data_IF_106439671567
#
_entry.id   IF_106439671567
#
_cell.length_a   1.000
_cell.length_b   1.000
_cell.length_c   1.000
_cell.angle_alpha   90.00
_cell.angle_beta   90.00
_cell.angle_gamma   90.00
#
_symmetry.space_group_name_H-M   'P 1'
#
loop_
_entity.id
_entity.type
_entity.pdbx_description
1 polymer ?
#
# COMPACT_ATOMS: atom_id res chain seq x y z
N UNK A 1 18.99 -34.64 -68.73
CA UNK A 1 18.56 -33.73 -67.83
C UNK A 1 19.02 -34.54 -66.79
N UNK A 2 19.63 -33.76 -65.83
CA UNK A 2 20.17 -33.90 -64.61
C UNK A 2 18.98 -33.45 -63.17
N UNK A 3 17.66 -34.10 -62.93
CA UNK A 3 16.90 -33.87 -62.28
C UNK A 3 17.44 -33.80 -60.87
N UNK A 4 18.17 -33.83 -60.93
CA UNK A 4 19.23 -34.22 -58.91
C UNK A 4 19.66 -33.03 -58.81
N UNK A 5 19.29 -31.88 -58.93
CA UNK A 5 20.03 -30.35 -58.49
C UNK A 5 18.65 -29.62 -57.91
N UNK A 6 17.32 -30.13 -58.26
CA UNK A 6 16.44 -29.19 -57.85
C UNK A 6 15.81 -29.61 -56.32
N UNK A 7 15.80 -30.86 -56.07
CA UNK A 7 15.63 -31.14 -54.97
C UNK A 7 16.41 -31.05 -53.54
N UNK A 8 17.78 -30.90 -53.70
CA UNK A 8 18.25 -30.04 -52.37
C UNK A 8 17.77 -28.25 -52.09
N UNK A 9 17.65 -27.70 -53.08
CA UNK A 9 17.32 -26.61 -52.88
C UNK A 9 15.95 -26.29 -52.35
N UNK A 10 14.72 -27.22 -53.13
CA UNK A 10 13.58 -27.46 -53.18
C UNK A 10 13.37 -27.79 -51.09
N UNK A 11 14.06 -28.64 -50.73
CA UNK A 11 14.31 -29.34 -49.33
C UNK A 11 15.15 -28.37 -48.25
N UNK A 12 15.90 -27.43 -48.50
CA UNK A 12 16.19 -26.11 -47.80
C UNK A 12 15.58 -24.58 -48.03
N UNK A 13 14.78 -24.95 -49.11
CA UNK A 13 13.51 -23.57 -48.66
C UNK A 13 12.58 -23.90 -47.94
N UNK A 14 12.13 -25.15 -48.10
CA UNK A 14 10.92 -25.77 -47.77
C UNK A 14 10.95 -25.88 -45.78
N UNK A 15 12.38 -26.09 -45.44
CA UNK A 15 12.92 -26.28 -44.03
C UNK A 15 12.98 -25.22 -43.97
N UNK A 16 13.39 -24.09 -44.53
CA UNK A 16 13.32 -22.49 -44.19
C UNK A 16 12.15 -21.94 -43.79
N UNK A 17 11.02 -22.25 -44.30
CA UNK A 17 9.84 -22.27 -44.19
C UNK A 17 9.00 -22.58 -42.78
N UNK A 18 9.09 -23.71 -42.98
CA UNK A 18 8.80 -24.67 -41.61
C UNK A 18 9.41 -24.02 -40.08
N UNK A 19 10.71 -23.44 -40.28
CA UNK A 19 11.13 -23.06 -39.09
C UNK A 19 10.78 -21.66 -39.01
N UNK A 20 10.38 -21.30 -40.07
CA UNK A 20 10.03 -19.47 -39.54
C UNK A 20 8.21 -19.73 -39.40
N UNK A 21 7.58 -20.43 -39.30
CA UNK A 21 6.08 -20.69 -39.23
C UNK A 21 6.37 -21.56 -37.54
N UNK A 22 7.09 -22.16 -37.20
CA UNK A 22 7.60 -23.39 -35.88
C UNK A 22 7.84 -21.43 -35.02
N UNK A 23 8.77 -20.76 -35.42
CA UNK A 23 9.16 -19.53 -34.73
C UNK A 23 7.99 -18.06 -33.92
N UNK A 24 7.40 -18.19 -35.34
CA UNK A 24 5.97 -17.14 -34.95
C UNK A 24 5.04 -17.92 -34.85
N UNK A 25 4.68 -19.36 -34.57
CA UNK A 25 3.78 -20.24 -33.76
C UNK A 25 4.19 -19.72 -32.14
N UNK A 26 5.75 -20.42 -32.30
CA UNK A 26 6.21 -19.36 -30.57
C UNK A 26 6.06 -18.27 -30.19
N UNK A 27 6.10 -17.56 -30.79
CA UNK A 27 6.01 -16.22 -30.84
C UNK A 27 4.59 -15.81 -30.28
N UNK A 28 3.63 -16.38 -30.94
CA UNK A 28 2.55 -16.27 -31.04
C UNK A 28 1.77 -16.73 -29.34
N UNK A 29 2.57 -18.03 -29.22
CA UNK A 29 2.02 -18.64 -27.90
C UNK A 29 2.49 -18.61 -26.94
N UNK A 30 3.65 -17.80 -26.93
CA UNK A 30 4.12 -16.84 -25.66
C UNK A 30 3.45 -15.35 -25.67
N UNK A 31 3.04 -14.81 -26.63
CA UNK A 31 2.27 -13.38 -26.58
C UNK A 31 0.73 -13.72 -25.83
N UNK A 32 0.23 -15.14 -26.25
CA UNK A 32 -0.92 -15.22 -25.67
C UNK A 32 -0.58 -16.19 -24.45
N UNK A 33 0.30 -16.34 -24.16
CA UNK A 33 0.82 -16.62 -22.35
C UNK A 33 0.34 -15.80 -21.75
N UNK A 34 1.73 -14.50 -22.04
CA UNK A 34 1.71 -13.31 -21.40
C UNK A 34 0.41 -12.45 -21.13
N UNK A 35 -0.28 -12.60 -22.24
CA UNK A 35 -1.42 -11.49 -22.13
C UNK A 35 -2.50 -12.79 -21.26
N UNK A 36 -2.62 -13.41 -21.06
CA UNK A 36 -3.28 -14.74 -20.06
C UNK A 36 -2.89 -14.43 -18.60
N UNK A 37 -1.79 -14.03 -18.42
CA UNK A 37 -0.83 -14.22 -16.99
C UNK A 37 -1.41 -12.68 -16.91
N UNK A 38 -1.11 -11.58 -17.72
CA UNK A 38 -1.65 -10.21 -17.00
C UNK A 38 -2.75 -10.01 -16.78
N UNK A 39 -3.82 -10.46 -17.38
CA UNK A 39 -5.13 -10.45 -17.14
C UNK A 39 -5.62 -11.49 -15.79
N UNK A 40 -4.91 -12.43 -15.48
CA UNK A 40 -4.81 -13.30 -14.50
C UNK A 40 -4.43 -12.15 -12.93
N UNK A 41 -3.44 -11.67 -13.55
CA UNK A 41 -2.69 -11.21 -12.18
C UNK A 41 -3.92 -9.71 -12.04
N UNK A 42 -4.09 -9.13 -12.87
CA UNK A 42 -5.01 -7.90 -12.69
C UNK A 42 -6.01 -8.30 -12.06
N UNK A 43 -6.53 -9.47 -12.12
CA UNK A 43 -8.16 -9.91 -11.76
C UNK A 43 -7.87 -10.02 -10.33
N UNK A 44 -6.38 -10.72 -9.77
CA UNK A 44 -6.14 -10.96 -8.78
C UNK A 44 -5.62 -9.26 -7.44
N UNK A 45 -5.16 -8.64 -8.53
CA UNK A 45 -5.12 -7.46 -7.94
C UNK A 45 -6.54 -6.35 -7.21
N UNK A 46 -7.26 -6.73 -9.00
CA UNK A 46 -9.34 -6.03 -8.53
C UNK A 46 -9.51 -6.81 -6.92
N UNK A 47 -9.21 -8.12 -7.24
CA UNK A 47 -9.76 -8.61 -6.25
C UNK A 47 -9.16 -8.83 -4.60
N UNK A 48 -7.58 -8.52 -4.51
CA UNK A 48 -7.38 -7.76 -3.61
C UNK A 48 -7.79 -6.52 -2.74
N UNK A 49 -7.82 -5.76 -4.08
CA UNK A 49 -8.26 -4.14 -3.38
C UNK A 49 -9.89 -4.55 -3.24
N UNK A 50 -10.33 -5.29 -3.83
CA UNK A 50 -11.77 -5.37 -2.85
C UNK A 50 -12.09 -5.67 -1.34
N UNK A 51 -10.94 -7.00 -1.36
CA UNK A 51 -10.89 -7.75 0.29
C UNK A 51 -10.05 -6.32 0.84
N UNK A 52 -9.06 -5.72 0.95
CA UNK A 52 -8.59 -4.46 1.75
C UNK A 52 -9.92 -2.97 1.75
N UNK A 53 -10.61 -3.11 0.60
CA UNK A 53 -11.39 -1.95 0.78
C UNK A 53 -12.37 -1.91 2.35
N UNK A 54 -12.71 -3.04 2.59
CA UNK A 54 -13.58 -1.96 4.00
C UNK A 54 -12.86 -1.99 5.23
N UNK A 55 -11.54 -2.47 5.23
CA UNK A 55 -10.82 -2.00 6.06
C UNK A 55 -9.86 -1.06 6.22
N UNK A 56 -9.92 -0.63 4.96
CA UNK A 56 -9.32 1.14 4.69
C UNK A 56 -10.22 1.89 4.92
N UNK A 57 -11.56 1.68 4.50
CA UNK A 57 -12.32 2.29 4.79
C UNK A 57 -12.83 2.27 6.63
N UNK A 58 -12.85 1.63 6.84
CA UNK A 58 -12.81 2.05 8.28
C UNK A 58 -11.77 2.40 9.06
N UNK A 59 -10.22 2.49 8.74
CA UNK A 59 -9.36 3.55 9.17
C UNK A 59 -9.36 5.00 8.92
N UNK A 60 -10.14 5.09 7.51
CA UNK A 60 -10.63 6.60 7.40
C UNK A 60 -11.54 7.24 8.13
N UNK A 61 -12.44 6.63 8.34
CA UNK A 61 -13.68 6.58 9.33
C UNK A 61 -13.33 6.75 10.87
N UNK A 62 -12.40 6.27 11.19
CA UNK A 62 -12.02 5.94 12.53
C UNK A 62 -11.03 7.38 12.70
N UNK A 63 -10.04 8.03 11.55
CA UNK A 63 -9.33 9.26 11.63
C UNK A 63 -10.18 10.16 11.63
N UNK A 64 -10.91 10.40 10.76
CA UNK A 64 -12.46 11.46 10.82
C UNK A 64 -12.97 11.40 12.56
N UNK A 65 -13.75 10.11 13.02
CA UNK A 65 -13.97 10.69 14.32
C UNK A 65 -12.90 11.10 15.29
N UNK A 66 -11.20 10.47 15.09
CA UNK A 66 -10.39 10.79 15.83
C UNK A 66 -10.27 12.49 15.94
N UNK A 67 -10.66 12.92 14.85
CA UNK A 67 -10.46 14.77 14.61
C UNK A 67 -11.69 15.24 15.08
N UNK A 68 -13.00 14.42 15.19
CA UNK A 68 -13.98 15.02 15.45
C UNK A 68 -13.39 15.11 17.43
N UNK A 69 -13.19 14.27 17.84
CA UNK A 69 -12.88 13.48 19.13
C UNK A 69 -11.63 14.37 19.61
N UNK A 70 -10.90 14.98 18.94
CA UNK A 70 -9.91 15.78 19.35
C UNK A 70 -9.86 17.31 19.60
N UNK A 71 -11.22 17.50 19.03
CA UNK A 71 -11.54 18.89 19.33
C UNK A 71 -12.52 19.10 20.52
N UNK A 72 -13.32 18.28 21.36
CA UNK A 72 -14.29 17.97 22.10
C UNK A 72 -13.14 17.37 23.19
N UNK A 73 -12.14 17.50 23.42
CA UNK A 73 -11.65 16.86 24.57
C UNK A 73 -12.24 17.40 26.11
N UNK A 74 -12.23 16.78 27.05
CA UNK A 74 -12.58 17.36 28.40
C UNK A 74 -11.47 18.71 28.50
N UNK A 75 -12.39 19.82 28.85
CA UNK A 75 -11.38 20.84 29.09
C UNK A 75 -11.00 20.16 30.78
N UNK A 76 -9.73 20.73 31.25
CA UNK A 76 -9.02 20.62 32.40
C UNK A 76 -9.81 20.62 33.25
N UNK A 77 -9.69 19.99 34.62
CA UNK A 77 -10.33 20.01 35.79
C UNK A 77 -10.70 21.39 36.61
N UNK A 78 -11.12 22.10 36.97
CA UNK A 78 -10.74 23.54 37.16
C UNK A 78 -11.17 23.56 38.89
N UNK A 79 -11.35 22.48 39.77
CA UNK A 79 -11.97 22.53 40.75
C UNK A 79 -13.13 22.75 41.69
N UNK A 80 -13.78 23.57 40.70
CA UNK A 80 -15.10 24.08 40.97
C UNK A 80 -16.42 23.13 41.29
N UNK A 81 -16.70 23.21 42.31
CA UNK A 81 -17.55 22.41 43.04
C UNK A 81 -18.87 23.29 43.88
N UNK A 82 -20.02 23.02 42.83
CA UNK A 82 -21.28 23.73 43.33
C UNK A 82 -22.12 22.74 44.13
N UNK A 83 -22.46 23.36 45.73
CA UNK A 83 -22.80 22.23 46.49
C UNK A 83 -24.43 22.48 46.60
N UNK A 84 -24.72 23.36 46.05
CA UNK A 84 -26.13 23.83 46.16
C UNK A 84 -26.66 22.99 45.01
N UNK A 85 -26.54 22.16 44.10
CA UNK A 85 -26.37 21.40 43.05
C UNK A 85 -26.45 19.96 43.41
N UNK A 86 -26.14 19.46 44.59
CA UNK A 86 -25.83 18.29 45.34
C UNK A 86 -26.82 18.01 45.79
N UNK A 87 -27.83 17.05 45.36
CA UNK A 87 -28.92 16.49 46.05
C UNK A 87 -28.67 16.24 47.50
N UNK A 88 -27.89 15.66 48.09
CA UNK A 88 -28.20 15.32 49.37
C UNK A 88 -27.17 16.04 50.48
N UNK A 89 -26.53 17.17 50.10
CA UNK A 89 -26.46 18.25 51.02
C UNK A 89 -27.17 19.17 51.36
N UNK A 90 -28.09 19.48 50.53
CA UNK A 90 -29.39 20.44 51.16
C UNK A 90 -29.82 19.31 52.22
N UNK A 91 -30.46 18.05 51.81
CA UNK A 91 -31.02 16.99 52.46
C UNK A 91 -29.99 16.92 53.91
N UNK A 92 -29.36 16.44 53.72
CA UNK A 92 -28.52 16.13 55.43
C UNK A 92 -27.94 17.89 55.99
N UNK A 93 -27.82 18.85 56.01
CA UNK A 93 -27.64 19.88 56.19
C UNK A 93 -28.98 20.25 57.09
N UNK A 94 -30.47 19.78 56.40
CA UNK A 94 -31.54 20.18 56.58
C UNK A 94 -31.97 19.35 58.10
N UNK A 95 -32.11 18.44 57.63
CA UNK A 95 -31.89 17.00 58.74
C UNK A 95 -31.02 17.65 60.17
N UNK A 96 -30.10 17.82 59.72
CA UNK A 96 -28.48 17.91 61.16
C UNK A 96 -29.28 19.19 62.11
N UNK A 97 -29.72 20.31 61.21
CA UNK A 97 -30.16 21.22 61.99
C UNK A 97 -31.41 21.02 62.81
N UNK A 98 -32.35 20.49 61.93
CA UNK A 98 -33.47 19.56 62.74
C UNK A 98 -33.00 19.20 63.97
N UNK A 99 -32.04 18.14 64.30
CA UNK A 99 -31.42 17.39 65.16
C UNK A 99 -30.95 18.08 65.99
N UNK A 100 -30.08 19.23 65.42
CA UNK A 100 -29.33 19.98 66.44
C UNK A 100 -30.66 20.95 67.29
N UNK A 101 -31.80 21.43 66.72
CA UNK A 101 -33.13 22.16 67.25
C UNK A 101 -33.84 21.24 68.25
N UNK A 102 -33.79 19.85 68.19
CA UNK A 102 -34.68 19.31 69.42
C UNK A 102 -33.49 19.20 70.08
N UNK A 103 -32.70 18.74 70.39
CA UNK A 103 -31.54 18.78 71.29
C UNK A 103 -31.44 19.85 72.00
N UNK A 104 -30.91 20.82 71.53
CA UNK A 104 -31.59 22.46 72.39
C UNK A 104 -32.77 22.52 72.59
N UNK A 105 -34.03 22.21 71.96
CA UNK A 105 -35.23 22.27 72.85
C UNK A 105 -35.61 21.37 73.96
N UNK A 106 -35.10 19.81 74.09
CA UNK A 106 -35.12 19.34 74.98
C UNK A 106 -33.95 19.76 76.56
N UNK A 107 -33.07 20.20 75.88
CA UNK A 107 -32.29 21.16 77.04
C UNK A 107 -32.79 22.66 77.67
N UNK A 108 -33.97 23.11 76.61
CA UNK A 108 -34.76 24.15 77.45
C UNK A 108 -34.39 25.22 76.86
N UNK A 109 -32.51 25.77 76.03
CA UNK A 109 -31.93 26.29 75.28
C UNK A 109 -32.01 26.49 74.18
N UNK A 110 -33.14 26.67 73.37
CA UNK A 110 -33.14 26.79 72.25
C UNK A 110 -32.82 28.34 71.69
N UNK A 111 -33.18 29.22 72.61
CA UNK A 111 -32.17 30.27 72.16
C UNK A 111 -31.22 30.34 72.67
N UNK A 112 -30.51 29.75 72.84
CA UNK A 112 -29.04 30.47 73.76
C UNK A 112 -27.83 30.41 72.35
N UNK A 113 -26.59 31.34 72.96
CA UNK A 113 -26.23 31.37 72.37
C UNK A 113 -25.05 30.19 72.54
N UNK A 114 -25.34 29.53 73.28
CA UNK A 114 -24.47 28.08 72.83
C UNK A 114 -25.51 27.20 71.72
N UNK A 115 -26.48 26.97 71.22
CA UNK A 115 -26.90 27.22 70.44
C UNK A 115 -26.99 27.22 69.23
N UNK A 116 -26.65 28.42 69.36
CA UNK A 116 -26.28 29.45 67.81
C UNK A 116 -24.91 29.35 67.31
N UNK A 117 -23.97 28.85 68.30
CA UNK A 117 -22.65 28.57 68.21
C UNK A 117 -22.05 26.93 67.24
N UNK A 118 -23.54 26.57 68.17
CA UNK A 118 -23.77 24.78 67.61
C UNK A 118 -23.71 24.56 66.34
N UNK A 119 -25.00 25.34 65.87
CA UNK A 119 -25.28 25.02 64.57
C UNK A 119 -24.48 26.08 63.14
N UNK A 120 -23.79 26.90 64.03
CA UNK A 120 -22.62 27.70 63.73
C UNK A 120 -21.48 26.74 62.91
N UNK A 121 -20.77 26.14 63.77
CA UNK A 121 -20.05 24.76 63.43
C UNK A 121 -20.76 23.77 62.78
N UNK A 122 -21.99 23.75 63.03
CA UNK A 122 -22.64 22.20 62.17
C UNK A 122 -22.67 23.12 61.29
N UNK A 123 -22.71 23.66 60.35
CA UNK A 123 -23.04 24.26 59.24
C UNK A 123 -21.55 24.21 58.51
N UNK A 124 -20.62 24.85 59.34
CA UNK A 124 -19.13 25.01 58.85
C UNK A 124 -18.59 24.01 58.66
N UNK A 125 -18.71 22.60 59.02
CA UNK A 125 -18.05 21.27 59.60
C UNK A 125 -18.79 20.79 58.31
N UNK A 126 -20.32 20.97 57.97
CA UNK A 126 -21.03 19.87 57.26
C UNK A 126 -20.47 20.13 55.74
N UNK A 127 -20.33 21.96 55.28
CA UNK A 127 -19.89 22.62 54.44
C UNK A 127 -18.41 22.05 53.75
N UNK A 128 -17.40 22.06 54.98
CA UNK A 128 -16.32 21.64 54.60
C UNK A 128 -16.20 19.96 53.88
N UNK A 129 -16.78 19.46 55.24
CA UNK A 129 -16.65 17.86 54.38
C UNK A 129 -17.81 17.59 53.00
N UNK A 130 -18.54 18.00 52.99
CA UNK A 130 -19.40 18.07 51.94
C UNK A 130 -18.77 18.41 50.74
N UNK A 131 -18.19 19.44 50.78
CA UNK A 131 -17.14 20.31 49.70
C UNK A 131 -16.25 19.26 49.33
N UNK A 132 -15.48 18.42 50.39
CA UNK A 132 -14.31 17.64 50.14
C UNK A 132 -15.01 16.39 49.34
N UNK A 133 -15.96 16.11 49.72
CA UNK A 133 -16.76 15.03 48.95
C UNK A 133 -17.19 14.56 47.96
N UNK A 134 -17.78 16.40 47.71
CA UNK A 134 -17.70 16.56 46.03
C UNK A 134 -16.97 16.77 45.17
N UNK A 135 -16.11 17.92 45.62
CA UNK A 135 -14.53 17.54 45.16
C UNK A 135 -14.17 16.32 44.62
N UNK A 136 -14.21 15.19 45.45
CA UNK A 136 -13.55 13.73 44.79
C UNK A 136 -14.46 13.16 44.09
N UNK A 137 -15.33 13.26 44.37
CA UNK A 137 -16.78 12.91 43.34
C UNK A 137 -16.25 13.39 41.76
N UNK A 138 -16.45 14.67 41.80
CA UNK A 138 -16.37 15.51 40.79
C UNK A 138 -14.70 15.04 40.21
N UNK A 139 -13.94 14.92 40.92
CA UNK A 139 -12.27 14.97 40.21
C UNK A 139 -12.97 13.01 39.78
N UNK A 140 -13.01 12.54 40.35
CA UNK A 140 -13.15 11.01 39.92
C UNK A 140 -14.11 10.52 39.00
N UNK A 141 -15.54 11.44 38.92
CA UNK A 141 -16.25 11.70 37.60
C UNK A 141 -15.11 11.77 36.14
N UNK A 142 -14.53 13.21 36.29
CA UNK A 142 -13.70 13.69 35.27
C UNK A 142 -12.60 12.99 34.88
N UNK A 143 -11.55 12.71 35.83
CA UNK A 143 -11.07 11.21 35.76
C UNK A 143 -11.61 9.87 34.88
N UNK A 144 -12.51 9.33 35.52
CA UNK A 144 -13.40 8.56 34.83
C UNK A 144 -13.90 8.81 33.09
N UNK A 145 -13.78 10.08 32.52
CA UNK A 145 -14.07 10.53 31.53
C UNK A 145 -12.76 10.73 30.48
N UNK A 146 -12.06 11.25 31.56
CA UNK A 146 -10.31 11.22 30.49
C UNK A 146 -10.16 9.85 29.95
N UNK A 147 -10.02 9.01 30.96
CA UNK A 147 -9.88 7.35 31.20
C UNK A 147 -10.79 7.01 29.92
N UNK A 148 -11.70 7.29 29.44
CA UNK A 148 -13.08 6.77 28.52
C UNK A 148 -12.51 7.02 27.00
N UNK A 149 -12.21 8.46 26.99
CA UNK A 149 -12.04 9.04 26.06
C UNK A 149 -10.73 8.41 25.35
N UNK A 150 -9.56 8.46 26.26
CA UNK A 150 -8.17 8.04 26.07
C UNK A 150 -8.54 6.43 25.54
N UNK A 151 -9.33 5.73 26.37
CA UNK A 151 -9.52 4.32 25.64
C UNK A 151 -10.53 4.42 24.52
N UNK A 152 -11.42 5.33 24.37
CA UNK A 152 -11.80 5.49 22.77
C UNK A 152 -10.49 6.12 21.96
N UNK A 153 -10.38 6.88 21.89
CA UNK A 153 -8.88 7.63 21.44
C UNK A 153 -8.06 5.76 20.51
N UNK A 154 -7.74 5.51 21.70
CA UNK A 154 -6.62 4.28 21.24
C UNK A 154 -7.71 3.46 20.39
N UNK A 155 -8.29 2.90 20.64
CA UNK A 155 -9.23 1.99 19.83
C UNK A 155 -9.53 2.37 18.74
N UNK A 156 -9.36 3.74 18.15
CA UNK A 156 -9.63 4.40 17.01
C UNK A 156 -8.37 4.21 16.18
N UNK A 157 -7.31 4.98 16.91
CA UNK A 157 -5.92 4.75 16.55
C UNK A 157 -5.95 3.29 16.37
N UNK A 158 -6.08 2.60 16.74
CA UNK A 158 -5.67 1.14 16.59
C UNK A 158 -6.91 0.81 15.46
N UNK A 159 -7.66 1.17 14.64
CA UNK A 159 -8.51 0.71 13.45
C UNK A 159 -8.11 1.41 12.47
N UNK A 160 -7.48 3.13 12.47
CA UNK A 160 -6.93 3.71 11.84
C UNK A 160 -5.09 2.94 11.11
N UNK A 161 -4.94 2.09 12.42
CA UNK A 161 -3.76 1.53 11.93
C UNK A 161 -3.63 0.11 11.02
N UNK A 162 -4.94 -0.23 11.37
CA UNK A 162 -5.73 -1.22 10.25
C UNK A 162 -5.68 -1.07 9.04
N UNK A 163 -6.12 0.14 8.54
CA UNK A 163 -6.56 0.74 8.07
C UNK A 163 -5.03 1.26 6.98
N UNK A 164 -4.31 1.74 7.26
CA UNK A 164 -2.60 1.88 6.81
C UNK A 164 -1.92 0.68 6.34
N UNK A 165 -2.02 -0.24 7.40
CA UNK A 165 -1.57 -1.94 6.70
C UNK A 165 -2.45 -1.91 5.98
N UNK A 166 -3.42 -2.15 5.40
CA UNK A 166 -4.03 -1.97 4.42
C UNK A 166 -3.68 -1.93 3.32
N UNK A 167 -4.14 -0.14 3.26
CA UNK A 167 -3.51 0.30 1.97
C UNK A 167 -1.89 0.06 2.12
N UNK A 168 -0.93 -0.50 2.91
CA UNK A 168 0.26 -0.71 2.38
C UNK A 168 0.72 -1.94 1.97
N UNK A 169 -0.97 -2.85 2.23
CA UNK A 169 -0.62 -4.08 1.31
C UNK A 169 -0.97 -4.00 -0.29
N UNK A 170 -2.06 -2.64 0.03
CA UNK A 170 -2.53 -2.59 -1.54
C UNK A 170 -1.39 -2.27 -2.51
N UNK A 171 -0.04 -1.04 -1.67
CA UNK A 171 1.12 -0.60 -2.60
C UNK A 171 1.52 -1.15 -2.90
N UNK A 172 2.18 -2.31 -1.66
CA UNK A 172 3.10 -3.62 -2.33
C UNK A 172 2.34 -4.15 -3.63
N UNK A 173 0.97 -5.06 -3.62
CA UNK A 173 0.41 -6.07 -4.40
C UNK A 173 0.62 -5.20 -5.30
N UNK A 174 -0.04 -3.57 -5.83
CA UNK A 174 0.19 -2.72 -6.76
C UNK A 174 2.08 -2.70 -7.64
N UNK A 175 2.62 -2.51 -6.69
CA UNK A 175 4.20 -2.65 -7.18
C UNK A 175 4.73 -4.16 -7.54
N UNK A 176 4.33 -4.84 -7.18
CA UNK A 176 4.31 -6.30 -7.56
C UNK A 176 3.96 -6.51 -9.35
N UNK A 177 2.66 -6.56 -9.53
CA UNK A 177 1.46 -6.59 -10.10
C UNK A 177 2.53 -5.53 -11.17
N UNK A 178 2.82 -4.04 -10.91
CA UNK A 178 3.74 -3.38 -12.16
C UNK A 178 5.01 -3.97 -12.96
N UNK A 179 6.00 -4.79 -11.37
CA UNK A 179 7.05 -5.05 -11.85
C UNK A 179 6.76 -6.58 -12.73
N UNK A 180 6.08 -7.12 -12.33
CA UNK A 180 5.53 -8.87 -12.97
C UNK A 180 5.54 -7.97 -14.52
N UNK A 181 4.13 -6.98 -14.61
CA UNK A 181 3.64 -6.78 -16.15
C UNK A 181 4.48 -6.24 -17.02
N UNK A 182 5.53 -5.29 -16.30
CA UNK A 182 6.96 -4.97 -17.05
C UNK A 182 7.67 -6.14 -17.32
N UNK A 183 8.19 -6.73 -16.75
CA UNK A 183 9.23 -7.90 -16.59
C UNK A 183 8.75 -9.04 -18.03
N UNK A 184 7.08 -9.17 -17.75
CA UNK A 184 6.34 -9.93 -19.48
C UNK A 184 6.63 -9.57 -20.24
N UNK A 185 6.07 -7.70 -20.61
CA UNK A 185 6.44 -7.14 -21.97
C UNK A 185 7.73 -7.26 -22.08
N UNK A 186 8.84 -6.97 -21.14
CA UNK A 186 10.14 -7.19 -21.38
C UNK A 186 10.44 -8.77 -22.37
N UNK A 187 10.07 -9.25 -21.61
CA UNK A 187 10.19 -11.14 -22.00
C UNK A 187 9.76 -11.14 -23.36
N UNK A 188 8.41 -10.40 -23.74
CA UNK A 188 7.84 -11.24 -24.51
C UNK A 188 8.14 -10.06 -25.85
N UNK A 189 8.78 -9.11 -25.59
CA UNK A 189 9.72 -7.72 -26.95
C UNK A 189 10.79 -8.80 -27.18
N UNK A 190 12.03 -9.34 -26.01
CA UNK A 190 12.88 -10.05 -26.66
C UNK A 190 12.68 -11.59 -26.85
N UNK A 191 11.44 -11.94 -27.35
CA UNK A 191 10.98 -13.52 -27.35
C UNK A 191 10.77 -13.31 -28.83
N UNK A 192 9.89 -12.10 -28.99
CA UNK A 192 9.80 -11.67 -30.07
C UNK A 192 10.73 -11.41 -31.19
N UNK A 193 11.73 -10.38 -30.55
CA UNK A 193 12.89 -10.22 -31.23
C UNK A 193 13.97 -11.37 -31.87
N UNK A 194 14.04 -12.62 -30.86
CA UNK A 194 14.55 -13.24 -30.85
C UNK A 194 14.23 -14.43 -32.25
N UNK A 195 12.32 -14.49 -31.85
CA UNK A 195 11.89 -15.37 -33.39
C UNK A 195 12.29 -14.67 -34.31
N UNK A 196 11.87 -13.14 -34.35
CA UNK A 196 12.69 -12.64 -35.65
C UNK A 196 13.87 -12.76 -36.27
N UNK A 197 14.76 -13.11 -35.53
CA UNK A 197 16.12 -13.05 -35.80
C UNK A 197 16.44 -14.40 -36.17
N UNK A 198 15.89 -15.47 -36.10
CA UNK A 198 16.08 -16.90 -35.76
C UNK A 198 15.39 -17.20 -37.55
N UNK A 199 14.22 -16.35 -37.53
CA UNK A 199 13.50 -16.49 -39.32
C UNK A 199 14.41 -15.84 -40.15
N UNK A 200 15.48 -14.86 -40.13
CA UNK A 200 16.15 -14.25 -40.79
C UNK A 200 17.15 -14.80 -41.12
N UNK A 201 17.79 -15.80 -39.78
CA UNK A 201 19.45 -16.25 -40.42
C UNK A 201 19.14 -18.03 -41.07
N UNK A 202 17.67 -18.17 -40.75
CA UNK A 202 17.24 -19.66 -41.17
C UNK A 202 16.87 -19.33 -43.05
N UNK A 203 16.63 -17.89 -43.21
CA UNK A 203 16.56 -17.35 -44.82
C UNK A 203 17.86 -17.11 -45.58
N UNK A 204 18.63 -16.04 -44.81
CA UNK A 204 19.97 -16.26 -45.01
C UNK A 204 20.58 -17.59 -45.23
N UNK A 205 20.58 -18.33 -44.76
CA UNK A 205 21.20 -19.67 -44.67
C UNK A 205 20.83 -20.32 -45.81
N UNK A 206 19.47 -20.55 -46.28
CA UNK A 206 18.92 -21.13 -47.30
C UNK A 206 19.37 -20.37 -48.91
N UNK A 207 19.18 -18.97 -48.72
CA UNK A 207 19.93 -18.17 -50.13
C UNK A 207 21.35 -18.48 -50.34
N UNK A 208 21.96 -18.84 -48.72
CA UNK A 208 23.67 -18.91 -49.02
C UNK A 208 23.67 -20.70 -49.70
N UNK A 209 22.96 -21.62 -49.53
CA UNK A 209 22.96 -22.58 -50.12
C UNK A 209 22.24 -22.90 -51.22
N UNK A 210 22.01 -22.29 -51.76
CA UNK A 210 21.33 -22.26 -52.98
C UNK A 210 22.19 -21.57 -54.08
N UNK A 211 22.96 -20.42 -53.26
CA UNK A 211 23.94 -19.66 -53.91
C UNK A 211 25.15 -20.17 -54.28
N UNK A 212 25.75 -21.55 -53.18
CA UNK A 212 26.82 -22.22 -53.04
C UNK A 212 26.42 -23.41 -54.05
N UNK A 213 25.26 -23.50 -54.21
CA UNK A 213 24.83 -25.06 -55.63
C UNK A 213 24.98 -24.57 -56.65
N UNK A 214 24.51 -22.94 -56.81
CA UNK A 214 24.02 -22.28 -58.11
C UNK A 214 26.12 -22.12 -58.94
N UNK A 215 26.62 -22.39 -58.00
CA UNK A 215 28.24 -21.79 -58.07
C UNK A 215 28.90 -23.24 -58.48
N UNK A 216 28.46 -24.30 -57.39
CA UNK A 216 28.80 -26.49 -57.88
C UNK A 216 28.40 -26.22 -59.47
N UNK A 217 27.32 -26.25 -59.94
CA UNK A 217 26.94 -26.13 -61.02
C UNK A 217 26.80 -25.56 -62.09
N UNK A 218 27.47 -24.51 -61.71
CA UNK A 218 27.94 -23.89 -63.31
C UNK A 218 29.68 -23.28 -63.60
N UNK A 219 29.99 -24.67 -63.60
CA UNK A 219 31.48 -24.10 -63.62
C UNK A 219 31.88 -23.32 -64.53
N UNK A 220 31.19 -22.51 -65.60
CA UNK A 220 31.71 -21.99 -66.53
C UNK A 220 31.59 -20.36 -66.79
N UNK A 221 30.63 -20.09 -65.37
CA UNK A 221 30.57 -18.38 -66.06
C UNK A 221 31.53 -17.25 -65.52
N UNK A 222 32.66 -18.15 -64.72
CA UNK A 222 33.69 -17.26 -63.69
C UNK A 222 34.90 -16.83 -65.29
N UNK A 223 34.53 -17.65 -66.41
CA UNK A 223 35.29 -16.94 -68.10
C UNK A 223 34.88 -16.33 -68.47
N UNK A 224 34.01 -15.89 -68.35
CA UNK A 224 33.06 -14.72 -69.24
C UNK A 224 33.09 -13.99 -69.28
N UNK A 225 33.55 -13.03 -67.76
CA UNK A 225 34.11 -11.68 -67.35
C UNK A 225 35.39 -11.86 -66.49
N UNK A 226 36.35 -12.07 -67.43
CA UNK A 226 37.52 -12.07 -67.02
C UNK A 226 38.36 -10.37 -66.14
N UNK A 227 38.27 -10.34 -65.37
CA UNK A 227 39.36 -9.22 -65.00
C UNK A 227 39.21 -8.60 -63.67
N UNK A 228 39.31 -8.66 -62.07
CA UNK A 228 39.42 -8.21 -61.53
C UNK A 228 39.36 -8.48 -60.29
N UNK A 229 40.83 -8.28 -59.85
CA UNK A 229 41.24 -8.92 -58.40
C UNK A 229 40.47 -9.26 -57.14
N UNK A 230 40.54 -9.54 -56.43
CA UNK A 230 41.07 -9.60 -54.54
C UNK A 230 40.08 -8.87 -53.97
N UNK A 231 39.82 -9.23 -53.24
CA UNK A 231 39.08 -8.27 -51.51
C UNK A 231 38.26 -9.38 -50.82
N UNK A 232 38.66 -10.49 -50.36
CA UNK A 232 37.79 -10.45 -48.87
C UNK A 232 37.64 -9.24 -47.92
N UNK A 233 36.09 -8.61 -48.13
CA UNK A 233 35.98 -7.75 -47.13
C UNK A 233 35.39 -9.18 -46.18
N UNK A 234 36.30 -9.17 -44.95
CA UNK A 234 35.74 -9.11 -43.67
C UNK A 234 35.13 -8.54 -43.32
N UNK A 235 33.55 -8.58 -43.20
CA UNK A 235 32.63 -7.34 -42.86
C UNK A 235 32.43 -8.34 -41.46
N UNK A 236 33.95 -7.56 -40.64
CA UNK A 236 33.26 -7.98 -38.81
C UNK A 236 32.25 -6.94 -38.48
N UNK A 237 31.33 -7.13 -37.89
CA UNK A 237 30.34 -5.72 -37.14
C UNK A 237 31.51 -6.00 -35.98
N UNK A 238 31.96 -4.70 -35.52
CA UNK A 238 32.98 -4.73 -34.34
C UNK A 238 31.99 -4.00 -33.47
N UNK A 239 31.63 -4.66 -32.30
CA UNK A 239 30.84 -4.45 -31.22
C UNK A 239 30.85 -3.45 -30.73
N UNK A 240 30.45 -2.56 -30.82
CA UNK A 240 30.90 -0.99 -30.06
C UNK A 240 30.72 -1.14 -28.69
N UNK A 241 31.70 -1.66 -27.75
CA UNK A 241 31.77 -1.20 -26.48
C UNK A 241 31.32 0.18 -26.37
N UNK A 242 30.64 0.03 -25.70
CA UNK A 242 29.70 1.87 -24.62
C UNK A 242 30.75 1.70 -23.82
N UNK A 243 32.32 1.94 -23.49
CA UNK A 243 33.18 2.47 -22.55
C UNK A 243 32.61 3.92 -22.16
N UNK A 244 31.90 4.45 -21.05
CA UNK A 244 31.67 5.18 -20.75
C UNK A 244 32.69 5.86 -19.81
N UNK A 245 33.70 6.61 -19.98
CA UNK A 245 34.91 6.93 -18.91
C UNK A 245 33.61 7.61 -17.85
N UNK A 246 34.05 7.68 -16.81
CA UNK A 246 33.43 8.97 -15.46
C UNK A 246 34.64 9.79 -15.66
N UNK A 247 34.37 10.87 -15.98
CA UNK A 247 34.81 12.13 -15.70
C UNK A 247 33.87 13.31 -15.65
N UNK A 248 32.87 13.36 -13.96
CA UNK A 248 31.88 14.87 -14.23
C UNK A 248 33.12 15.56 -12.96
N UNK A 249 33.44 16.44 -13.58
CA UNK A 249 33.65 17.59 -12.12
C UNK A 249 32.63 18.27 -11.69
N UNK A 250 31.47 18.66 -11.39
CA UNK A 250 31.00 19.39 -11.04
C UNK A 250 30.30 20.08 -9.08
N UNK A 251 31.36 19.97 -8.65
CA UNK A 251 31.12 20.17 -7.27
C UNK A 251 31.78 22.09 -7.43
N UNK A 252 30.87 23.01 -7.18
CA UNK A 252 31.15 24.34 -7.16
C UNK A 252 29.99 24.85 -6.52
#
# INVERSE_FOLDING_TARGET
MPWSFIVPAAVSLFSASQNRSAASQASDAATQGAERSQALQYQMFQEQQKLQEPFRQAGVNALAKMQQQYGNMPEAFTGQVNLGQDPGYAFRLSEGQKALDRSAAARGGLISGGAMKAAQRFGQDMGSQEYQNAYNRALTGYNANVAREATGYNRLAAMSGVGQTSANTLTGAAGSYGTNVGNAMINQGINAGNAGMAGTQAMTSAYGDIANLYSRTSPNFSNLYGGGGGGQGSYGYGGQTWGGSADSPWYG
#
